data_IF_838071161563
#
_entry.id   IF_838071161563
#
_cell.length_a   1.000
_cell.length_b   1.000
_cell.length_c   1.000
_cell.angle_alpha   90.00
_cell.angle_beta   90.00
_cell.angle_gamma   90.00
#
_symmetry.space_group_name_H-M   'P 1'
#
loop_
_entity.id
_entity.type
_entity.pdbx_description
1 polymer ?
#
# COMPACT_ATOMS: atom_id res chain seq x y z
N UNK A 1 7.13 -7.39 18.66
CA UNK A 1 8.10 -6.69 17.76
C UNK A 1 7.80 -6.91 16.42
N UNK A 2 8.08 -6.27 15.27
CA UNK A 2 7.66 -6.32 13.77
C UNK A 2 9.34 -7.30 13.57
N UNK A 3 8.67 -8.29 13.14
CA UNK A 3 9.32 -9.50 12.25
C UNK A 3 10.82 -9.25 11.65
N UNK A 4 10.73 -8.38 11.32
CA UNK A 4 11.86 -7.64 10.17
C UNK A 4 12.46 -6.02 11.02
N UNK A 5 13.78 -5.52 10.97
CA UNK A 5 14.27 -4.32 10.69
C UNK A 5 15.21 -4.34 9.44
N UNK A 6 14.46 -3.54 8.78
CA UNK A 6 14.89 -3.33 7.54
C UNK A 6 16.17 -2.31 7.28
N UNK A 7 17.67 -2.70 6.86
CA UNK A 7 18.09 -1.43 6.69
C UNK A 7 18.38 -1.24 5.32
N UNK A 8 18.37 0.40 5.10
CA UNK A 8 18.70 0.36 3.26
C UNK A 8 20.12 1.26 3.77
N UNK A 9 20.71 1.65 2.53
CA UNK A 9 22.39 2.35 2.42
C UNK A 9 22.68 2.49 1.19
N UNK A 10 23.40 3.43 0.51
CA UNK A 10 23.59 3.69 -0.61
C UNK A 10 24.93 4.62 0.09
N UNK A 11 25.84 4.41 -1.25
CA UNK A 11 27.35 5.03 -1.19
C UNK A 11 26.91 6.60 -2.30
N UNK A 12 25.66 6.83 -2.57
CA UNK A 12 25.33 7.79 -3.05
C UNK A 12 24.20 8.92 -2.78
N UNK A 13 24.89 10.28 -2.37
CA UNK A 13 24.18 11.32 -2.12
C UNK A 13 22.47 11.38 -2.98
N UNK A 14 22.74 10.71 -4.22
CA UNK A 14 21.82 11.14 -5.17
C UNK A 14 20.91 9.95 -4.85
N UNK A 15 20.76 8.92 -3.98
CA UNK A 15 19.84 7.87 -3.73
C UNK A 15 19.25 7.99 -2.93
N UNK A 16 19.70 9.47 -1.85
CA UNK A 16 19.21 9.37 -0.29
C UNK A 16 17.77 9.80 -0.12
N UNK A 17 16.87 10.95 -1.30
CA UNK A 17 16.03 10.84 -1.25
C UNK A 17 15.14 9.50 -1.78
N UNK A 18 15.47 8.49 -2.55
CA UNK A 18 15.04 7.54 -2.53
C UNK A 18 14.82 6.37 -2.01
N UNK A 19 15.81 6.24 -1.21
CA UNK A 19 15.58 5.56 0.50
C UNK A 19 14.71 5.65 0.99
N UNK A 20 14.55 7.28 1.01
CA UNK A 20 13.21 7.78 2.35
C UNK A 20 12.45 8.30 1.71
N UNK A 21 11.94 7.64 0.62
CA UNK A 21 10.52 7.71 0.31
C UNK A 21 10.25 6.30 0.31
N UNK A 22 11.10 5.86 0.53
CA UNK A 22 10.43 3.85 0.73
C UNK A 22 9.79 3.67 2.10
N UNK A 23 10.12 4.12 2.70
CA UNK A 23 9.23 4.06 4.50
C UNK A 23 9.49 5.25 5.14
N UNK A 24 9.37 6.53 4.38
CA UNK A 24 9.34 7.95 5.29
C UNK A 24 9.08 8.32 6.55
N UNK A 25 7.54 6.99 6.59
CA UNK A 25 6.39 6.70 7.56
C UNK A 25 6.81 5.43 8.37
N UNK A 26 7.60 5.35 8.29
CA UNK A 26 8.59 4.17 9.59
C UNK A 26 9.39 4.51 10.29
N UNK A 27 8.86 3.97 11.66
CA UNK A 27 9.51 4.33 12.85
C UNK A 27 10.64 4.12 12.35
N UNK A 28 11.99 4.48 12.68
CA UNK A 28 13.22 4.18 13.23
C UNK A 28 13.63 3.50 14.03
N UNK A 29 14.51 2.41 13.92
CA UNK A 29 14.59 1.92 15.57
C UNK A 29 16.40 1.40 15.53
N UNK A 30 16.93 1.57 16.85
CA UNK A 30 17.96 0.90 16.88
C UNK A 30 19.06 -0.59 17.24
N UNK A 31 17.57 -1.03 16.83
CA UNK A 31 17.57 -2.74 17.21
C UNK A 31 18.42 -3.25 15.58
N UNK A 32 19.44 -4.13 15.75
CA UNK A 32 20.02 -4.84 14.48
C UNK A 32 19.35 -5.04 13.54
N UNK A 33 19.88 -4.60 12.19
CA UNK A 33 18.82 -5.07 11.11
C UNK A 33 18.92 -6.46 10.67
N UNK A 34 17.64 -6.94 10.50
CA UNK A 34 17.85 -8.67 9.96
C UNK A 34 17.71 -8.76 8.48
N UNK A 35 17.11 -7.64 8.15
CA UNK A 35 17.36 -7.95 6.27
C UNK A 35 17.94 -6.28 6.18
N UNK A 36 18.86 -6.32 4.76
CA UNK A 36 19.59 -5.09 4.53
C UNK A 36 20.03 -5.13 2.92
N UNK A 37 19.94 -3.75 2.64
CA UNK A 37 19.08 -3.86 1.19
C UNK A 37 20.64 -2.55 0.78
N UNK A 38 20.99 -2.67 -0.43
CA UNK A 38 21.87 -1.50 -0.60
C UNK A 38 21.90 -1.18 -1.99
N UNK A 39 22.20 0.10 -2.53
CA UNK A 39 22.52 0.93 -3.55
C UNK A 39 23.45 1.54 -3.99
N UNK A 40 24.36 0.94 -4.43
CA UNK A 40 25.83 1.33 -4.85
C UNK A 40 26.23 1.71 -6.29
N UNK A 41 26.72 2.89 -6.18
CA UNK A 41 26.73 3.68 -7.98
C UNK A 41 28.01 2.19 -8.15
N UNK A 42 28.44 2.16 -9.54
CA UNK A 42 29.59 1.75 -10.21
C UNK A 42 29.65 2.16 -11.53
N UNK A 43 29.39 3.48 -11.83
CA UNK A 43 29.21 4.09 -13.03
C UNK A 43 28.47 5.65 -13.24
N UNK A 44 28.52 6.02 -13.91
CA UNK A 44 28.01 7.53 -14.69
C UNK A 44 26.66 7.22 -14.36
N UNK A 45 25.22 7.43 -13.84
CA UNK A 45 23.90 6.52 -14.04
C UNK A 45 23.59 5.05 -13.43
N UNK A 46 24.68 4.31 -13.01
CA UNK A 46 24.65 3.19 -13.16
C UNK A 46 24.55 2.69 -11.56
N UNK A 47 23.83 1.52 -11.56
CA UNK A 47 23.79 1.16 -9.73
C UNK A 47 23.76 -0.16 -9.64
N UNK A 48 24.37 -0.66 -8.81
CA UNK A 48 23.80 -2.23 -7.96
C UNK A 48 23.07 -2.41 -7.07
N UNK A 49 21.91 -3.08 -7.27
CA UNK A 49 20.93 -3.54 -6.19
C UNK A 49 21.44 -4.60 -5.45
N UNK A 50 21.45 -4.33 -3.94
CA UNK A 50 21.70 -5.40 -3.34
C UNK A 50 20.54 -6.46 -2.37
N UNK A 51 20.13 -7.36 -2.18
CA UNK A 51 19.02 -7.69 -1.06
C UNK A 51 19.85 -9.08 -0.67
N UNK A 52 18.78 -9.65 0.43
CA UNK A 52 19.38 -10.73 0.98
C UNK A 52 19.54 -11.87 0.27
N UNK A 53 20.20 -13.05 0.51
CA UNK A 53 20.06 -14.11 -0.55
C UNK A 53 19.84 -14.40 -1.48
N UNK A 54 20.05 -13.08 -2.58
CA UNK A 54 19.87 -13.45 -4.03
C UNK A 54 21.20 -12.61 -4.73
N UNK A 55 21.55 -12.65 -6.23
CA UNK A 55 22.58 -11.84 -6.62
C UNK A 55 22.01 -10.56 -7.17
N UNK A 56 23.02 -10.03 -7.26
CA UNK A 56 22.77 -8.44 -7.37
C UNK A 56 22.27 -8.04 -8.38
N UNK A 57 21.62 -7.10 -8.27
CA UNK A 57 20.84 -6.77 -9.73
C UNK A 57 21.57 -5.09 -10.34
N UNK A 58 21.79 -5.53 -11.64
CA UNK A 58 22.21 -4.46 -11.98
C UNK A 58 23.32 -4.69 -13.19
N UNK A 59 23.80 -3.59 -13.66
CA UNK A 59 23.67 -2.18 -13.56
C UNK A 59 22.57 -1.82 -13.78
N UNK A 60 21.86 -0.97 -13.17
CA UNK A 60 20.78 -0.07 -13.86
C UNK A 60 20.59 1.11 -13.23
N UNK A 61 19.90 1.83 -14.26
CA UNK A 61 19.49 3.59 -13.65
C UNK A 61 19.05 3.46 -11.91
N UNK A 62 19.23 4.49 -11.41
CA UNK A 62 19.00 4.63 -10.09
C UNK A 62 17.60 3.98 -9.46
N UNK A 63 16.61 4.58 -10.73
CA UNK A 63 15.36 4.85 -10.42
C UNK A 63 14.53 2.99 -10.23
N UNK A 64 15.50 2.00 -11.44
CA UNK A 64 15.22 0.81 -11.71
C UNK A 64 15.76 0.04 -10.46
N UNK A 65 16.95 0.55 -10.13
CA UNK A 65 17.81 -0.19 -8.68
C UNK A 65 16.44 -0.03 -7.64
N UNK A 66 16.17 1.39 -7.39
CA UNK A 66 15.64 1.59 -6.43
C UNK A 66 14.42 0.47 -6.17
N UNK A 67 13.58 0.60 -7.25
CA UNK A 67 12.09 0.01 -8.01
C UNK A 67 12.65 -1.61 -7.34
N UNK A 68 13.85 -2.39 -7.87
CA UNK A 68 13.87 -3.52 -7.17
C UNK A 68 14.54 -3.92 -6.01
N UNK A 69 14.82 -2.60 -4.91
CA UNK A 69 15.06 -2.55 -3.81
C UNK A 69 13.78 -2.81 -2.90
N UNK A 70 13.29 -1.40 -3.44
CA UNK A 70 11.67 -1.68 -2.90
C UNK A 70 10.75 -2.79 -3.13
N UNK A 71 11.01 -3.33 -4.31
CA UNK A 71 10.33 -4.84 -4.14
C UNK A 71 10.88 -5.88 -3.64
N UNK A 72 11.91 -6.20 -3.32
CA UNK A 72 12.63 -7.29 -2.66
C UNK A 72 12.71 -7.01 -1.40
N UNK A 73 12.24 -5.75 -0.79
CA UNK A 73 11.82 -5.61 0.77
C UNK A 73 10.67 -6.00 0.75
N UNK A 74 9.84 -5.72 0.19
CA UNK A 74 8.13 -5.81 0.22
C UNK A 74 7.93 -7.27 0.21
N UNK A 75 8.66 -8.13 -0.74
CA UNK A 75 8.76 -9.87 -0.61
C UNK A 75 8.90 -10.65 -0.07
N UNK A 76 10.16 -10.05 1.18
CA UNK A 76 10.73 -10.72 2.13
C UNK A 76 9.87 -10.39 2.99
N UNK A 77 9.28 -9.40 3.58
CA UNK A 77 8.17 -9.00 4.33
C UNK A 77 7.03 -9.68 4.30
N UNK A 78 7.09 -10.37 3.13
CA UNK A 78 5.43 -10.72 2.67
C UNK A 78 5.66 -12.41 3.04
N UNK A 79 6.61 -12.85 2.87
CA UNK A 79 7.42 -14.21 2.41
C UNK A 79 7.85 -14.26 4.37
N UNK A 80 7.71 -13.60 5.30
CA UNK A 80 7.91 -14.19 6.82
C UNK A 80 7.00 -12.86 7.51
N UNK A 81 5.78 -12.83 7.69
CA UNK A 81 4.66 -12.22 8.56
C UNK A 81 4.93 -12.30 9.63
N UNK A 82 5.98 -13.14 10.08
CA UNK A 82 5.49 -13.64 11.65
C UNK A 82 4.46 -14.28 11.88
N UNK A 83 4.64 -15.08 13.07
CA UNK A 83 3.25 -15.93 13.48
C UNK A 83 1.71 -15.84 13.70
N UNK A 84 1.61 -14.39 14.27
CA UNK A 84 0.26 -13.45 14.37
C UNK A 84 0.14 -12.71 13.32
N UNK A 85 0.32 -12.79 12.11
CA UNK A 85 0.03 -11.45 11.02
C UNK A 85 0.17 -11.94 9.96
N UNK A 86 -1.06 -11.44 9.00
CA UNK A 86 -0.84 -11.90 7.79
C UNK A 86 -1.23 -10.64 6.82
N UNK A 87 -0.95 -10.58 5.31
CA UNK A 87 -1.04 -9.74 4.65
C UNK A 87 -2.12 -9.98 3.61
N UNK A 88 -2.89 -8.61 3.26
CA UNK A 88 -4.33 -8.04 3.00
C UNK A 88 -3.64 -7.10 1.34
N UNK A 89 -3.92 -7.80 0.21
CA UNK A 89 -4.31 -6.72 -0.53
C UNK A 89 -5.17 -6.02 -0.62
N UNK A 90 -4.96 -4.86 -0.35
CA UNK A 90 -6.27 -4.08 -0.14
C UNK A 90 -5.20 -2.79 -0.04
N UNK A 91 -6.40 -1.38 0.10
CA UNK A 91 -6.26 -0.42 0.45
C UNK A 91 -7.06 0.09 1.77
N UNK A 92 -6.85 0.90 2.92
CA UNK A 92 -7.56 1.03 4.23
C UNK A 92 -7.51 2.66 3.98
N UNK A 93 -8.63 3.15 3.96
CA UNK A 93 -8.44 4.91 4.47
C UNK A 93 -9.77 5.37 6.03
N UNK A 94 -9.09 6.00 6.73
CA UNK A 94 -9.98 6.20 7.95
C UNK A 94 -11.26 7.74 7.36
N UNK A 95 -12.19 7.74 7.49
CA UNK A 95 -12.90 8.57 6.95
C UNK A 95 -13.93 8.72 9.06
N UNK A 96 -13.07 9.90 9.39
CA UNK A 96 -13.79 10.10 10.76
C UNK A 96 -13.39 8.43 11.69
N UNK A 97 -14.02 8.39 12.86
CA UNK A 97 -13.74 7.03 13.23
C UNK A 97 -13.97 5.57 12.52
N UNK A 98 -14.58 5.74 11.26
CA UNK A 98 -14.58 4.63 10.32
C UNK A 98 -13.37 4.36 9.55
N UNK A 99 -12.99 3.15 9.51
CA UNK A 99 -12.29 2.38 8.90
C UNK A 99 -12.91 1.75 7.38
N UNK A 100 -12.86 1.98 6.24
CA UNK A 100 -13.41 1.08 5.29
C UNK A 100 -11.79 0.92 4.17
N UNK A 101 -12.19 -0.47 3.87
CA UNK A 101 -11.24 -0.70 3.07
C UNK A 101 -11.68 -1.03 1.84
N UNK A 102 -10.48 -0.68 0.47
CA UNK A 102 -10.90 -0.89 -0.43
C UNK A 102 -10.41 -2.25 -0.99
N UNK A 103 -11.47 -3.10 -1.62
CA UNK A 103 -10.57 -4.33 -2.52
C UNK A 103 -11.02 -4.76 -3.31
N UNK A 104 -9.99 -5.04 -4.58
CA UNK A 104 -10.49 -5.25 -6.14
C UNK A 104 -8.77 -5.66 -7.21
N UNK A 105 -9.08 -5.98 -8.16
CA UNK A 105 -8.14 -6.24 -8.70
C UNK A 105 -7.06 -4.89 -9.49
N UNK A 106 -5.49 -5.67 -9.43
CA UNK A 106 -5.08 -4.46 -9.97
C UNK A 106 -5.28 -3.52 -11.05
N UNK A 107 -5.28 -1.93 -11.30
CA UNK A 107 -5.88 -1.19 -12.11
C UNK A 107 -7.36 -0.89 -11.62
N UNK A 108 -7.82 -1.20 -10.46
CA UNK A 108 -9.42 -1.07 -10.50
C UNK A 108 -9.63 0.24 -9.13
N UNK A 109 -8.42 1.37 -8.78
CA UNK A 109 -8.19 2.63 -9.35
C UNK A 109 -7.88 2.81 -7.01
N UNK A 110 -7.69 1.35 -6.88
CA UNK A 110 -7.35 1.88 -5.51
C UNK A 110 -6.66 2.61 -4.68
N UNK A 111 -5.22 2.53 -5.22
CA UNK A 111 -4.45 3.62 -4.79
C UNK A 111 -4.71 4.92 -5.38
N UNK A 112 -5.48 5.43 -6.78
CA UNK A 112 -5.69 6.82 -7.19
C UNK A 112 -6.99 7.24 -5.95
N UNK A 113 -7.69 6.07 -5.50
CA UNK A 113 -8.72 6.73 -4.55
C UNK A 113 -8.48 7.26 -2.91
N UNK A 114 -6.99 6.33 -2.68
CA UNK A 114 -6.68 6.72 -1.49
C UNK A 114 -5.71 7.44 -1.76
N UNK A 115 -4.88 8.24 -2.73
CA UNK A 115 -4.59 9.67 -2.30
C UNK A 115 -5.76 10.52 -2.82
N UNK A 116 -6.87 10.81 -3.81
CA UNK A 116 -7.85 11.57 -3.30
C UNK A 116 -8.09 11.83 -2.11
N UNK A 117 -8.24 10.89 -1.42
CA UNK A 117 -8.99 11.07 0.24
C UNK A 117 -7.68 11.61 0.98
N UNK A 118 -6.59 10.80 0.86
CA UNK A 118 -5.48 11.40 1.91
C UNK A 118 -5.77 12.72 1.28
N UNK A 119 -5.67 13.33 0.16
CA UNK A 119 -5.16 15.46 0.15
C UNK A 119 -6.62 15.57 0.58
N UNK A 120 -7.64 15.05 1.10
CA UNK A 120 -8.86 15.68 1.62
C UNK A 120 -8.56 15.57 3.34
N UNK A 121 -7.55 15.11 3.81
CA UNK A 121 -7.31 14.88 4.88
C UNK A 121 -7.37 14.31 5.73
N UNK A 122 -8.36 12.55 4.29
CA UNK A 122 -8.43 11.49 5.72
C UNK A 122 -7.09 10.73 5.76
N UNK A 123 -6.84 9.83 6.75
CA UNK A 123 -5.48 9.21 7.05
C UNK A 123 -5.91 7.60 6.22
N UNK A 124 -4.83 7.50 5.76
CA UNK A 124 -4.92 6.24 5.01
C UNK A 124 -3.96 5.03 5.70
N UNK A 125 -4.27 3.62 6.00
CA UNK A 125 -3.17 2.92 6.58
C UNK A 125 -2.78 2.06 5.17
N UNK A 126 -2.88 2.49 4.26
CA UNK A 126 -1.95 1.94 3.09
C UNK A 126 -2.92 1.80 1.50
N UNK A 127 -2.33 1.92 0.25
CA UNK A 127 -2.95 1.73 -0.40
C UNK A 127 -3.23 0.27 -1.91
N UNK A 128 -1.85 -0.54 -1.32
CA UNK A 128 -1.70 -1.88 -1.83
C UNK A 128 -1.43 -2.91 -0.82
N UNK A 129 -0.60 -2.85 0.36
CA UNK A 129 -0.90 -3.90 1.14
C UNK A 129 -1.11 -3.70 2.78
N UNK A 130 -2.00 -4.09 3.53
CA UNK A 130 -2.44 -3.87 4.69
C UNK A 130 -1.92 -5.35 5.39
N UNK A 131 -1.62 -5.31 6.95
CA UNK A 131 -1.10 -6.29 8.00
C UNK A 131 -2.33 -6.44 8.25
N UNK A 132 -3.35 -7.59 8.84
CA UNK A 132 -4.31 -7.94 9.21
C UNK A 132 -3.87 -8.97 10.47
N UNK A 133 -4.20 -8.82 11.83
CA UNK A 133 -3.98 -9.56 13.09
C UNK A 133 -5.22 -10.12 13.26
N UNK A 134 -5.22 -12.01 12.89
CA UNK A 134 -6.29 -12.69 13.05
C UNK A 134 -6.84 -12.74 14.43
N UNK A 135 -6.11 -12.34 15.52
CA UNK A 135 -6.35 -12.58 17.02
C UNK A 135 -7.66 -11.47 17.30
N UNK A 136 -7.45 -10.12 16.82
CA UNK A 136 -7.98 -8.84 16.84
C UNK A 136 -9.11 -8.50 16.25
N UNK A 137 -8.86 -8.88 14.84
CA UNK A 137 -9.50 -8.42 13.89
C UNK A 137 -9.20 -7.10 13.14
N UNK A 138 -7.89 -6.81 13.49
CA UNK A 138 -7.10 -5.55 13.69
C UNK A 138 -6.56 -5.30 12.56
N UNK A 139 -6.71 -4.39 11.52
CA UNK A 139 -6.13 -3.76 10.17
C UNK A 139 -5.02 -3.21 10.73
N UNK A 140 -3.65 -2.85 10.09
CA UNK A 140 -2.29 -1.66 10.04
C UNK A 140 -1.83 -1.67 9.22
N UNK A 141 -1.12 -0.49 9.38
CA UNK A 141 -0.48 -0.37 7.76
C UNK A 141 0.68 -0.94 7.70
N UNK A 142 1.00 -1.48 6.38
CA UNK A 142 2.51 -1.46 6.11
C UNK A 142 3.12 0.04 5.64
N UNK A 143 3.71 0.54 6.44
CA UNK A 143 4.54 2.17 6.14
C UNK A 143 5.32 2.31 4.88
N UNK A 144 4.74 2.53 3.81
CA UNK A 144 5.44 2.58 2.69
C UNK A 144 4.50 3.66 2.03
N UNK A 145 5.14 4.31 0.68
CA UNK A 145 4.81 5.14 -0.26
C UNK A 145 3.58 4.67 -0.89
N UNK A 146 2.86 5.39 -1.50
CA UNK A 146 1.78 5.15 -2.38
C UNK A 146 2.11 4.65 -3.65
N UNK A 147 2.36 3.70 -4.48
CA UNK A 147 2.73 3.66 -6.04
C UNK A 147 1.23 3.93 -6.79
N UNK A 148 1.44 5.76 -7.57
CA UNK A 148 0.44 6.38 -8.45
C UNK A 148 1.22 5.44 -9.93
N UNK A 149 -0.02 5.35 -10.76
CA UNK A 149 0.27 5.81 -11.81
C UNK A 149 -0.10 6.87 -12.72
N UNK A 150 0.33 7.20 -14.38
CA UNK A 150 0.25 8.53 -14.64
C UNK A 150 -1.22 9.17 -14.70
N UNK A 151 -2.33 8.29 -14.61
CA UNK A 151 -3.44 8.84 -14.97
C UNK A 151 -3.80 9.61 -13.36
N UNK A 152 -3.58 8.73 -12.15
CA UNK A 152 -3.64 9.08 -10.86
C UNK A 152 -2.76 10.21 -10.65
N UNK A 153 -2.00 10.29 -10.98
CA UNK A 153 -0.76 11.30 -11.07
C UNK A 153 -1.51 12.58 -11.74
N UNK A 154 -2.23 13.10 -12.99
CA UNK A 154 -3.18 13.94 -13.52
C UNK A 154 -3.91 13.89 -12.63
N UNK A 155 -4.93 12.99 -12.27
CA UNK A 155 -6.45 13.47 -11.23
C UNK A 155 -6.02 14.31 -10.33
N UNK A 156 -4.67 14.23 -9.23
CA UNK A 156 -3.95 14.62 -8.31
C UNK A 156 -3.53 16.09 -8.20
N UNK A 157 -3.95 16.73 -9.92
CA UNK A 157 -2.73 17.88 -10.10
C UNK A 157 -1.63 17.97 -9.69
N UNK A 158 -0.94 16.62 -9.37
CA UNK A 158 0.26 16.94 -8.81
C UNK A 158 1.39 17.28 -9.92
N UNK A 159 1.65 18.47 -10.09
CA UNK A 159 2.78 18.59 -11.11
C UNK A 159 4.06 18.29 -10.74
N UNK A 160 4.43 18.07 -11.83
CA UNK A 160 6.17 17.98 -11.98
C UNK A 160 6.72 18.97 -12.43
N UNK A 161 6.98 19.85 -11.28
CA UNK A 161 7.94 20.82 -11.54
C UNK A 161 9.17 21.05 -12.02
N UNK A 162 9.59 20.99 -13.54
CA UNK A 162 10.45 20.64 -14.17
C UNK A 162 11.58 19.70 -13.72
N UNK A 163 12.28 18.69 -14.07
CA UNK A 163 13.11 17.89 -13.94
C UNK A 163 13.80 18.27 -12.24
N UNK A 164 13.97 17.24 -11.54
CA UNK A 164 14.58 17.15 -10.10
C UNK A 164 13.58 17.98 -9.36
N UNK A 165 12.36 18.42 -8.47
CA UNK A 165 12.06 18.95 -7.32
C UNK A 165 11.11 18.02 -7.47
N UNK A 166 10.82 16.85 -7.06
CA UNK A 166 9.92 15.93 -6.61
C UNK A 166 9.76 16.73 -4.57
N UNK A 167 8.78 17.04 -4.43
CA UNK A 167 8.59 17.94 -3.14
C UNK A 167 9.23 16.39 -2.22
N UNK A 168 9.84 16.70 -1.13
CA UNK A 168 10.33 15.67 -0.35
C UNK A 168 9.03 14.13 0.17
N UNK A 169 9.01 13.16 -0.07
CA UNK A 169 8.98 12.10 0.13
C UNK A 169 7.98 11.58 -1.59
N UNK A 170 8.52 12.06 -2.11
CA UNK A 170 8.05 11.42 -3.76
C UNK A 170 9.41 11.49 -4.53
N UNK A 171 9.05 10.61 -5.19
CA UNK A 171 10.32 9.36 -6.73
C UNK A 171 9.64 9.14 -7.64
N UNK A 172 9.96 9.31 -8.61
CA UNK A 172 9.45 8.78 -10.09
C UNK A 172 10.64 7.33 -10.24
N UNK A 173 10.16 6.29 -10.38
CA UNK A 173 11.10 5.05 -10.74
C UNK A 173 10.52 3.75 -11.31
N UNK A 174 11.22 3.70 -12.33
CA UNK A 174 10.30 2.20 -13.05
C UNK A 174 9.18 2.75 -13.36
N UNK A 175 8.98 3.82 -13.86
CA UNK A 175 7.73 4.56 -14.60
C UNK A 175 6.52 4.51 -13.50
N UNK A 176 6.82 4.46 -12.34
CA UNK A 176 5.51 4.91 -11.19
C UNK A 176 6.25 5.56 -10.23
N UNK A 177 5.45 6.70 -9.90
CA UNK A 177 5.12 7.28 -8.97
C UNK A 177 5.06 7.21 -7.56
N UNK A 178 5.92 7.24 -6.77
CA UNK A 178 6.27 6.81 -5.27
C UNK A 178 6.09 7.76 -4.21
N UNK A 179 4.77 8.44 -3.66
CA UNK A 179 4.53 9.81 -2.94
C UNK A 179 4.73 9.12 -1.74
N UNK A 180 5.30 9.67 -0.80
CA UNK A 180 4.90 9.30 0.61
C UNK A 180 3.18 9.98 1.09
N UNK A 181 2.50 9.30 1.80
CA UNK A 181 1.56 9.68 2.47
C UNK A 181 1.55 11.02 2.68
N UNK A 182 2.35 11.15 3.56
CA UNK A 182 2.52 12.54 4.27
C UNK A 182 2.91 13.81 3.37
N UNK A 183 3.40 13.60 1.87
CA UNK A 183 3.47 14.45 1.39
C UNK A 183 2.04 14.89 0.86
N UNK A 184 0.99 14.07 0.33
CA UNK A 184 0.04 14.40 0.53
C UNK A 184 -1.29 14.73 1.85
N UNK A 185 -0.96 14.01 3.11
CA UNK A 185 -1.63 14.89 4.23
C UNK A 185 -0.85 14.66 5.22
N UNK A 186 -0.15 16.38 5.51
CA UNK A 186 1.12 16.35 6.62
C UNK A 186 0.79 16.08 7.65
N UNK A 187 -0.31 15.94 8.28
CA UNK A 187 -1.22 15.52 9.40
C UNK A 187 -1.21 14.07 9.70
N UNK A 188 -0.89 13.50 8.25
CA UNK A 188 -1.34 11.88 8.51
C UNK A 188 -0.34 10.96 9.55
N UNK A 189 -1.39 10.23 10.01
CA UNK A 189 -0.93 9.53 10.74
C UNK A 189 -1.60 7.65 10.55
N UNK A 190 -0.63 6.68 10.94
CA UNK A 190 -1.62 5.90 9.88
C UNK A 190 -2.11 5.20 11.85
N UNK A 191 -3.53 5.09 11.77
CA UNK A 191 -4.48 4.86 12.65
C UNK A 191 -5.07 3.58 12.31
N UNK A 192 -4.72 2.42 13.23
CA UNK A 192 -5.01 0.97 13.10
C UNK A 192 -6.48 0.72 13.90
N UNK A 193 -7.15 -0.32 13.04
CA UNK A 193 -8.59 -0.57 13.26
C UNK A 193 -9.08 -1.95 12.47
N UNK A 194 -10.40 -1.72 13.21
CA UNK A 194 -11.39 -2.96 12.92
C UNK A 194 -12.06 -1.98 11.04
N UNK A 195 -12.44 -2.87 10.67
CA UNK A 195 -13.47 -2.25 9.20
C UNK A 195 -15.02 -2.00 9.62
N UNK A 196 -15.47 -0.79 9.50
CA UNK A 196 -16.50 -0.44 9.02
C UNK A 196 -16.86 -0.44 8.03
N UNK A 197 -16.48 -0.74 6.51
CA UNK A 197 -16.79 -0.90 5.86
C UNK A 197 -15.72 -1.38 4.41
N UNK A 198 -16.51 -2.41 3.53
CA UNK A 198 -15.76 -2.82 2.81
C UNK A 198 -15.99 -2.06 1.13
N UNK A 199 -15.23 -1.66 0.47
CA UNK A 199 -16.25 -1.41 -1.11
C UNK A 199 -14.99 -2.40 -1.89
N UNK A 200 -15.90 -2.60 -2.54
CA UNK A 200 -15.36 -3.73 -3.59
C UNK A 200 -15.10 -2.81 -4.90
N UNK A 201 -14.12 -2.33 -5.54
CA UNK A 201 -13.74 -2.15 -6.97
C UNK A 201 -13.75 -3.01 -7.87
N UNK A 202 -14.15 -2.57 -9.15
CA UNK A 202 -14.47 -3.21 -10.31
C UNK A 202 -13.53 -2.70 -11.31
N UNK A 203 -12.96 -3.36 -12.11
CA UNK A 203 -11.87 -3.11 -13.24
C UNK A 203 -11.77 -2.45 -14.81
N UNK A 204 -13.47 -2.05 -14.73
CA UNK A 204 -13.64 -1.60 -16.08
C UNK A 204 -13.91 -0.15 -16.08
N UNK A 205 -14.27 -0.01 -17.20
CA UNK A 205 -13.43 1.48 -17.43
C UNK A 205 -15.24 2.36 -17.65
N UNK A 206 -15.39 3.12 -16.19
CA UNK A 206 -17.00 2.92 -16.27
C UNK A 206 -17.36 4.73 -16.82
N UNK A 207 -18.66 4.43 -18.02
CA UNK A 207 -19.67 5.40 -18.65
C UNK A 207 -20.13 5.79 -17.26
N UNK A 208 -20.58 6.29 -16.18
CA UNK A 208 -21.79 6.73 -15.52
C UNK A 208 -21.82 7.58 -14.32
N UNK A 209 -22.66 7.98 -13.92
CA UNK A 209 -22.75 7.91 -11.96
C UNK A 209 -22.01 7.08 -11.33
N UNK A 210 -21.50 7.55 -10.59
CA UNK A 210 -20.74 6.46 -9.47
C UNK A 210 -22.18 5.93 -8.51
N UNK A 211 -21.89 4.63 -8.61
CA UNK A 211 -22.98 3.95 -7.99
C UNK A 211 -22.23 3.36 -6.60
N UNK A 212 -22.51 3.40 -5.33
CA UNK A 212 -21.91 2.56 -4.57
C UNK A 212 -23.42 1.66 -3.87
N UNK A 213 -23.58 0.61 -4.19
CA UNK A 213 -24.50 -0.31 -3.93
C UNK A 213 -24.01 -0.98 -2.86
N UNK A 214 -24.91 -1.31 -2.19
CA UNK A 214 -25.27 -1.98 -0.51
C UNK A 214 -24.94 -3.58 -1.10
N UNK A 215 -23.92 -4.20 -0.78
CA UNK A 215 -23.34 -6.14 -1.38
C UNK A 215 -24.05 -6.67 0.29
N UNK A 216 -24.29 -7.82 -0.30
CA UNK A 216 -23.67 -8.81 0.62
C UNK A 216 -22.47 -9.09 1.14
N UNK A 217 -22.53 -9.16 2.64
CA UNK A 217 -21.14 -9.43 3.42
C UNK A 217 -20.35 -10.21 2.68
N UNK A 218 -20.48 -11.47 2.45
CA UNK A 218 -20.12 -12.76 2.02
C UNK A 218 -19.51 -12.12 0.72
N UNK A 219 -20.17 -11.91 -0.64
CA UNK A 219 -18.84 -11.20 -1.55
C UNK A 219 -17.88 -10.28 -1.07
N UNK A 220 -18.44 -9.02 -0.19
CA UNK A 220 -17.04 -8.80 0.30
C UNK A 220 -16.01 -9.47 1.17
N UNK A 221 -16.50 -10.38 1.90
CA UNK A 221 -15.66 -11.41 2.52
C UNK A 221 -14.59 -12.19 1.51
N UNK A 222 -15.65 -12.76 0.80
CA UNK A 222 -14.80 -13.62 -0.36
C UNK A 222 -13.35 -12.98 -1.09
N UNK A 223 -14.29 -11.37 -1.53
CA UNK A 223 -12.92 -10.78 -2.47
C UNK A 223 -11.61 -10.38 -1.06
N UNK A 224 -11.86 -10.28 -0.23
CA UNK A 224 -10.69 -10.10 1.13
C UNK A 224 -10.11 -11.21 1.34
N UNK A 225 -10.36 -12.39 1.52
CA UNK A 225 -9.79 -13.47 1.22
C UNK A 225 -9.17 -14.17 0.10
N UNK A 226 -9.71 -13.97 -1.11
CA UNK A 226 -8.51 -13.20 -1.89
C UNK A 226 -7.87 -12.92 -2.47
N UNK A 227 -7.84 -11.99 -1.50
CA UNK A 227 -6.90 -10.90 -1.43
C UNK A 227 -5.54 -11.58 -0.13
N UNK A 228 -5.72 -12.01 0.42
CA UNK A 228 -4.54 -12.47 1.34
C UNK A 228 -3.29 -13.47 0.50
N UNK A 229 -1.97 -12.49 0.73
CA UNK A 229 -0.91 -12.43 0.53
C UNK A 229 -0.06 -13.32 1.12
N UNK A 230 1.08 -14.10 0.14
CA UNK A 230 2.29 -15.09 1.13
C UNK A 230 2.15 -16.36 1.93
N UNK A 231 0.17 -16.24 1.56
CA UNK A 231 0.04 -18.04 2.49
C UNK A 231 0.24 -18.68 1.13
N UNK A 232 0.32 -18.33 -0.29
CA UNK A 232 0.51 -19.94 -1.31
C UNK A 232 1.70 -20.44 -1.50
N UNK A 233 2.39 -20.02 -0.76
CA UNK A 233 4.08 -20.86 -1.06
C UNK A 233 4.82 -21.59 0.42
N UNK A 234 4.18 -21.58 1.13
CA UNK A 234 4.91 -21.73 2.49
C UNK A 234 4.03 -23.07 3.46
N UNK A 235 5.16 -23.39 4.84
CA UNK A 235 4.19 -24.90 5.53
C UNK A 235 2.95 -24.31 5.92
N UNK A 236 2.31 -23.12 5.96
CA UNK A 236 0.97 -22.60 6.57
C UNK A 236 -0.36 -22.61 6.01
N UNK A 237 -0.56 -23.88 4.93
CA UNK A 237 -1.87 -24.06 4.44
C UNK A 237 -2.78 -23.88 6.06
N UNK A 238 -2.66 -23.76 7.21
CA UNK A 238 -3.39 -24.34 7.99
C UNK A 238 -3.27 -23.12 8.99
N UNK A 239 -2.29 -22.06 8.34
CA UNK A 239 -2.25 -20.42 9.44
C UNK A 239 -3.15 -19.82 7.93
N UNK A 240 -3.02 -19.61 6.68
CA UNK A 240 -4.03 -19.40 5.76
C UNK A 240 -5.45 -20.06 6.21
N UNK A 241 -5.59 -20.86 6.46
CA UNK A 241 -7.11 -21.18 6.92
C UNK A 241 -7.59 -20.40 8.45
N UNK A 242 -7.21 -20.49 9.18
CA UNK A 242 -7.19 -20.20 10.64
C UNK A 242 -7.10 -18.04 10.54
N UNK A 243 -6.52 -17.66 9.39
CA UNK A 243 -6.41 -16.28 9.17
C UNK A 243 -7.86 -16.12 7.90
N UNK A 244 -7.66 -16.88 7.05
CA UNK A 244 -9.11 -16.39 6.58
C UNK A 244 -10.77 -16.90 7.01
N UNK A 245 -10.35 -17.74 8.24
CA UNK A 245 -11.73 -18.16 9.19
C UNK A 245 -11.48 -16.24 10.12
N UNK A 246 -10.88 -16.22 10.42
CA UNK A 246 -10.67 -14.69 11.16
C UNK A 246 -10.86 -13.19 10.65
N UNK A 247 -10.63 -13.50 9.37
CA UNK A 247 -10.81 -12.67 8.69
C UNK A 247 -12.52 -12.35 7.94
N UNK A 248 -13.07 -13.51 8.15
CA UNK A 248 -14.37 -13.86 7.91
C UNK A 248 -15.46 -13.18 9.24
N UNK A 249 -14.58 -13.86 10.10
CA UNK A 249 -15.59 -13.67 11.43
C UNK A 249 -15.42 -11.81 11.87
N UNK A 250 -14.23 -11.11 11.48
CA UNK A 250 -13.69 -9.76 11.79
C UNK A 250 -14.86 -8.84 10.37
N UNK A 251 -15.69 -9.40 9.58
CA UNK A 251 -16.38 -9.07 8.61
C UNK A 251 -18.22 -9.04 8.76
N UNK A 252 -18.39 -9.83 9.89
CA UNK A 252 -19.86 -10.03 10.22
C UNK A 252 -20.56 -9.02 10.19
N UNK A 253 -20.36 -8.00 10.76
CA UNK A 253 -20.65 -6.57 11.23
C UNK A 253 -20.45 -5.48 10.01
N UNK A 254 -19.89 -5.88 9.02
CA UNK A 254 -19.33 -4.85 8.02
C UNK A 254 -19.81 -4.28 7.40
N UNK A 255 -20.61 -3.32 6.47
CA UNK A 255 -20.99 -2.98 5.66
C UNK A 255 -20.27 -3.25 4.63
N UNK A 256 -20.69 -4.00 3.61
CA UNK A 256 -20.21 -4.04 2.18
C UNK A 256 -21.23 -3.56 1.50
N UNK A 257 -20.21 -2.66 0.23
CA UNK A 257 -20.69 -1.87 -1.03
C UNK A 257 -19.84 -2.37 -2.29
N UNK A 258 -20.44 -2.23 -3.41
CA UNK A 258 -20.24 -2.42 -4.74
C UNK A 258 -19.40 -1.49 -5.58
N UNK A 259 -19.14 -0.98 -6.49
CA UNK A 259 -18.75 0.12 -6.88
C UNK A 259 -19.52 -0.04 -8.41
N UNK A 260 -20.09 0.55 -9.21
CA UNK A 260 -20.67 0.50 -10.04
C UNK A 260 -20.30 1.96 -11.11
N UNK A 261 -19.45 2.04 -12.49
CA UNK A 261 -19.81 3.17 -13.33
C UNK A 261 -19.17 4.61 -12.63
N UNK A 262 -18.25 5.03 -12.16
CA UNK A 262 -17.40 6.14 -12.14
C UNK A 262 -15.80 6.17 -12.01
N UNK A 263 -15.59 7.27 -12.69
CA UNK A 263 -13.93 7.60 -11.90
C UNK A 263 -13.59 7.89 -10.62
N UNK A 264 -12.18 7.39 -10.42
CA UNK A 264 -11.81 7.62 -9.05
C UNK A 264 -12.27 8.81 -8.27
N UNK A 265 -12.48 10.16 -8.91
CA UNK A 265 -12.82 11.16 -8.28
C UNK A 265 -14.49 11.38 -7.76
N UNK A 266 -14.81 10.84 -8.48
CA UNK A 266 -16.64 10.42 -8.38
C UNK A 266 -16.48 9.58 -7.35
N UNK A 267 -16.34 8.34 -7.36
CA UNK A 267 -15.82 6.96 -6.23
C UNK A 267 -15.67 7.64 -5.01
N UNK A 268 -14.56 8.51 -4.79
CA UNK A 268 -13.97 8.93 -3.49
C UNK A 268 -15.07 9.61 -2.51
N UNK A 269 -15.41 10.75 -3.70
CA UNK A 269 -16.85 11.52 -2.88
C UNK A 269 -18.10 10.34 -2.21
N UNK A 270 -18.54 9.76 -3.35
CA UNK A 270 -19.47 8.69 -2.32
C UNK A 270 -18.89 8.24 -1.44
N UNK A 271 -17.43 7.57 -1.12
CA UNK A 271 -17.50 6.72 -0.20
C UNK A 271 -17.28 8.18 0.59
N UNK A 272 -16.98 9.09 0.68
CA UNK A 272 -16.74 9.81 2.02
C UNK A 272 -18.27 10.23 2.20
N UNK A 273 -19.39 10.39 1.47
CA UNK A 273 -21.04 11.12 1.95
C UNK A 273 -21.14 9.56 2.32
N UNK A 274 -20.81 8.32 2.28
CA UNK A 274 -21.47 7.20 2.49
C UNK A 274 -20.85 6.40 3.95
N UNK A 275 -19.31 7.34 4.42
CA UNK A 275 -18.76 6.61 5.42
C UNK A 275 -18.95 8.00 6.63
N UNK A 276 -19.77 8.60 6.28
CA UNK A 276 -20.08 10.12 6.92
C UNK A 276 -21.64 9.79 7.37
N UNK A 277 -22.18 9.14 6.62
CA UNK A 277 -23.60 9.30 7.01
C UNK A 277 -24.03 8.17 8.09
#
# INVERSE_FOLDING_TARGET
>A
MPPHVLEFSSDDAAAVPYLDALYHAAPSTEAPPTLRYTLRQVGDDSYLATSPARPPFGPASLGDAWAFVEWRAIEDVLNDPGPDLVFVHAAGVRIGERLVLLVGPSGSGKSTITALLLERGYPALGDDVLRFAPASGIFSSVPRSLKLDDNAFCLLNLQMQGKATLSVGTVLAAGSLYVSPVALCPTWEAVPGRPWGVVVLESAPHRGAAELERHSEGVAALRLVQSLLGAEFGPGAGARRKASLALLESLTDVTAFHSRGAGPRTLADRIEEVARS
#
